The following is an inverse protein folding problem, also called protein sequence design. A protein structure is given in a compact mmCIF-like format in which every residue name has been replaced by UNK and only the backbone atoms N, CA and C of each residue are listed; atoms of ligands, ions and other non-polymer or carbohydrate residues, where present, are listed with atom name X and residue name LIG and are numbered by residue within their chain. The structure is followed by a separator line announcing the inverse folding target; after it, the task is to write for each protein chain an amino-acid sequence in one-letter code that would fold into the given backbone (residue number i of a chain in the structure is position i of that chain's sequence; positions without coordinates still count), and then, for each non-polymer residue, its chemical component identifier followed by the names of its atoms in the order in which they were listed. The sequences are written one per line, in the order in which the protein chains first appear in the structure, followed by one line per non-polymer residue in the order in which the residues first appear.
data_IF_122224947354
#
_entry.id   IF_122224947354
#
_cell.length_a   1.000
_cell.length_b   1.000
_cell.length_c   1.000
_cell.angle_alpha   90.00
_cell.angle_beta   90.00
_cell.angle_gamma   90.00
#
_symmetry.space_group_name_H-M   'P 1'
#
loop_
_entity.id
_entity.type
_entity.pdbx_description
1 polymer ?
#
# COMPACT_ATOMS: atom_id res chain seq x y z
N UNK A 1 -23.56 -73.09 -55.95
CA UNK A 1 -22.22 -72.33 -56.86
C UNK A 1 -22.03 -70.99 -56.49
N UNK A 2 -20.98 -70.75 -56.22
CA UNK A 2 -20.69 -68.56 -56.00
C UNK A 2 -20.63 -67.95 -54.68
N UNK A 3 -19.54 -68.12 -54.44
CA UNK A 3 -18.75 -66.95 -53.35
C UNK A 3 -19.26 -65.83 -53.48
N UNK A 4 -19.13 -64.62 -52.38
CA UNK A 4 -18.64 -64.44 -51.02
C UNK A 4 -18.62 -63.01 -50.20
N UNK A 5 -18.72 -62.90 -49.14
CA UNK A 5 -18.06 -61.83 -48.22
C UNK A 5 -19.30 -60.95 -47.66
N UNK A 6 -18.94 -61.07 -46.18
CA UNK A 6 -18.02 -59.88 -46.03
C UNK A 6 -18.55 -59.87 -44.18
N UNK A 7 -17.11 -60.16 -43.42
CA UNK A 7 -17.27 -59.95 -41.80
C UNK A 7 -17.30 -58.74 -41.08
N UNK A 8 -17.29 -58.50 -39.64
CA UNK A 8 -17.67 -56.93 -39.74
C UNK A 8 -16.63 -56.84 -37.87
N UNK A 9 -15.53 -56.70 -37.78
CA UNK A 9 -14.90 -56.66 -36.50
C UNK A 9 -15.29 -55.41 -35.61
N UNK A 10 -15.52 -56.26 -34.26
CA UNK A 10 -15.59 -55.38 -32.99
C UNK A 10 -14.44 -55.15 -31.90
N UNK A 11 -13.69 -54.01 -31.92
CA UNK A 11 -12.77 -53.98 -31.16
C UNK A 11 -12.85 -53.46 -29.89
N UNK A 12 -12.49 -54.01 -28.55
CA UNK A 12 -12.64 -53.76 -27.35
C UNK A 12 -11.80 -52.39 -27.28
N UNK A 13 -12.35 -50.99 -26.56
CA UNK A 13 -10.83 -49.94 -25.94
C UNK A 13 -10.78 -50.02 -24.45
N UNK A 14 -9.68 -50.26 -24.09
CA UNK A 14 -9.21 -49.91 -23.07
C UNK A 14 -9.35 -48.61 -22.00
N UNK A 15 -9.72 -48.28 -20.87
CA UNK A 15 -9.85 -47.21 -20.11
C UNK A 15 -8.29 -46.83 -20.04
N UNK A 16 -7.78 -45.73 -19.90
CA UNK A 16 -6.89 -44.53 -19.49
C UNK A 16 -7.47 -43.82 -18.19
N UNK A 17 -6.83 -43.67 -17.45
CA UNK A 17 -6.72 -42.49 -16.37
C UNK A 17 -6.60 -41.10 -16.89
N UNK A 18 -7.56 -40.62 -16.51
CA UNK A 18 -7.36 -38.86 -17.13
C UNK A 18 -6.64 -37.82 -16.03
N UNK A 19 -5.77 -38.04 -16.23
CA UNK A 19 -4.54 -36.76 -15.72
C UNK A 19 -4.99 -35.41 -15.77
N UNK A 20 -5.76 -34.91 -15.11
CA UNK A 20 -6.24 -33.71 -15.31
C UNK A 20 -5.47 -32.66 -14.88
N UNK A 21 -4.82 -32.04 -16.21
CA UNK A 21 -3.81 -30.97 -15.25
C UNK A 21 -4.43 -30.03 -15.71
N UNK A 22 -4.11 -29.24 -14.14
CA UNK A 22 -4.76 -27.96 -13.38
C UNK A 22 -3.98 -26.85 -14.41
N UNK A 23 -4.14 -26.38 -16.01
CA UNK A 23 -3.60 -24.81 -16.16
C UNK A 23 -3.67 -23.82 -15.48
N UNK A 24 -3.58 -23.43 -14.56
CA UNK A 24 -4.33 -22.13 -14.00
C UNK A 24 -3.59 -21.03 -15.36
N UNK A 25 -3.70 -20.51 -15.85
CA UNK A 25 -3.26 -19.02 -16.68
C UNK A 25 -4.04 -18.17 -15.57
N UNK A 26 -2.81 -17.70 -15.23
CA UNK A 26 -3.05 -16.48 -14.68
C UNK A 26 -3.67 -15.17 -15.64
N UNK A 27 -4.76 -14.87 -15.50
CA UNK A 27 -5.37 -13.42 -16.56
C UNK A 27 -3.81 -12.49 -16.15
N UNK A 28 -3.40 -11.89 -17.09
CA UNK A 28 -2.58 -10.81 -17.26
C UNK A 28 -2.96 -9.40 -16.58
N UNK A 29 -3.69 -9.41 -15.41
CA UNK A 29 -3.77 -8.06 -14.67
C UNK A 29 -2.35 -7.40 -15.13
N UNK A 30 -2.48 -5.85 -15.85
CA UNK A 30 -2.21 -5.00 -15.66
C UNK A 30 -1.24 -4.84 -13.88
N UNK A 31 0.20 -4.96 -14.09
CA UNK A 31 0.32 -4.56 -12.60
C UNK A 31 0.54 -3.04 -12.27
N UNK A 32 -0.10 -3.09 -11.59
CA UNK A 32 -0.43 -1.32 -10.70
C UNK A 32 1.01 -0.76 -10.36
N UNK A 33 1.08 0.64 -10.76
CA UNK A 33 2.62 0.92 -11.16
C UNK A 33 3.84 0.38 -9.56
N UNK A 34 2.82 0.63 -8.52
CA UNK A 34 3.52 -0.55 -7.43
C UNK A 34 4.19 -1.68 -7.36
N UNK A 35 4.98 -2.13 -8.01
CA UNK A 35 5.89 -3.13 -7.85
C UNK A 35 6.03 -3.46 -6.63
N UNK A 36 5.24 -4.81 -5.77
CA UNK A 36 5.62 -5.64 -4.38
C UNK A 36 4.43 -5.08 -3.23
N UNK A 37 4.34 -6.02 -2.32
CA UNK A 37 3.33 -6.90 -2.73
C UNK A 37 2.13 -6.67 -1.35
N UNK A 38 1.04 -6.48 -1.71
CA UNK A 38 -0.52 -5.51 -1.34
C UNK A 38 -1.45 -7.03 -1.67
N UNK A 39 -1.19 -8.26 -2.46
CA UNK A 39 -2.07 -9.03 -2.72
C UNK A 39 -2.34 -9.58 -1.08
N UNK A 40 -3.95 -9.54 -0.69
CA UNK A 40 -4.48 -10.49 -0.31
C UNK A 40 -3.95 -11.63 -0.60
N UNK A 41 -3.55 -12.56 0.88
CA UNK A 41 -3.26 -14.10 0.75
C UNK A 41 -4.61 -15.10 1.75
N UNK A 42 -4.64 -16.04 1.05
CA UNK A 42 -5.77 -16.69 1.85
C UNK A 42 -6.08 -18.65 1.57
N UNK A 43 -6.77 -19.12 1.91
CA UNK A 43 -6.80 -20.44 1.97
C UNK A 43 -8.41 -20.60 1.56
N UNK A 44 -8.61 -21.33 0.56
CA UNK A 44 -10.46 -21.49 0.46
C UNK A 44 -10.54 -23.06 0.94
N UNK A 45 -11.66 -24.09 1.91
CA UNK A 45 -11.64 -25.06 2.03
C UNK A 45 -13.12 -25.46 2.17
N UNK A 46 -13.50 -26.40 1.67
CA UNK A 46 -14.83 -26.98 1.21
C UNK A 46 -14.94 -28.38 2.34
N UNK A 47 -15.78 -28.38 3.06
CA UNK A 47 -16.23 -29.91 3.25
C UNK A 47 -17.99 -30.38 3.42
N UNK A 48 -17.80 -31.54 2.58
CA UNK A 48 -17.10 -32.44 2.33
C UNK A 48 -16.47 -31.74 0.93
N UNK A 49 -15.53 -32.27 0.49
CA UNK A 49 -14.86 -32.30 -0.42
C UNK A 49 -15.15 -33.32 -1.71
N UNK A 50 -16.02 -34.04 -1.85
CA UNK A 50 -16.67 -35.37 -2.90
C UNK A 50 -18.24 -34.72 -2.62
N UNK A 51 -19.02 -34.26 -3.78
CA UNK A 51 -20.25 -34.23 -3.57
C UNK A 51 -20.95 -35.32 -3.87
N UNK A 52 -21.76 -35.33 -2.75
CA UNK A 52 -23.16 -36.76 -2.15
C UNK A 52 -24.48 -35.68 -2.16
N UNK A 53 -24.84 -36.64 -2.98
CA UNK A 53 -26.98 -36.23 -2.62
C UNK A 53 -27.21 -35.90 -1.39
N UNK A 54 -28.15 -34.78 -1.25
CA UNK A 54 -27.99 -34.73 0.28
C UNK A 54 -27.48 -34.06 1.16
N UNK A 55 -26.03 -33.63 0.68
CA UNK A 55 -25.26 -33.63 1.41
C UNK A 55 -25.13 -32.32 1.06
N UNK A 56 -25.24 -31.38 2.01
CA UNK A 56 -24.46 -29.28 1.38
C UNK A 56 -23.20 -28.95 2.06
N UNK A 57 -22.77 -28.70 1.18
CA UNK A 57 -21.52 -28.49 1.12
C UNK A 57 -20.84 -27.04 1.74
N UNK A 58 -19.83 -27.47 3.21
CA UNK A 58 -19.63 -25.88 3.72
C UNK A 58 -18.43 -25.42 2.96
N UNK A 59 -18.61 -24.19 2.12
CA UNK A 59 -17.26 -23.57 1.75
C UNK A 59 -16.66 -22.57 2.94
N UNK A 60 -15.06 -22.53 3.69
CA UNK A 60 -14.57 -21.56 4.71
C UNK A 60 -13.44 -20.71 3.57
N UNK A 61 -13.69 -19.70 3.48
CA UNK A 61 -12.76 -18.46 2.94
C UNK A 61 -12.07 -17.95 3.70
N UNK A 62 -10.62 -18.22 4.01
CA UNK A 62 -10.00 -17.28 4.98
C UNK A 62 -8.44 -16.63 3.73
N UNK A 63 -8.89 -15.12 4.42
CA UNK A 63 -8.57 -13.98 3.60
C UNK A 63 -7.45 -13.32 4.66
N UNK A 64 -6.29 -13.29 4.65
CA UNK A 64 -4.98 -12.84 5.32
C UNK A 64 -5.27 -11.63 4.70
N UNK A 65 -5.04 -10.14 5.08
CA UNK A 65 -5.61 -8.57 4.80
C UNK A 65 -3.88 -8.08 5.00
N UNK A 66 -2.85 -7.39 4.30
CA UNK A 66 -1.60 -6.78 4.51
C UNK A 66 -2.14 -6.15 5.17
N UNK A 67 -1.11 -5.67 6.93
CA UNK A 67 -1.26 -4.75 7.38
C UNK A 67 -1.41 -3.35 6.91
N UNK A 68 -1.68 -2.43 7.65
CA UNK A 68 -2.12 -1.19 6.80
C UNK A 68 -0.86 -0.20 7.33
N UNK A 69 -0.68 1.47 7.75
CA UNK A 69 -0.14 1.84 8.17
C UNK A 69 -0.69 1.75 9.87
N UNK A 70 -1.69 2.16 9.65
CA UNK A 70 -2.55 2.23 11.02
C UNK A 70 -2.12 1.05 12.07
N UNK A 71 -2.07 -0.39 11.59
CA UNK A 71 -1.66 -1.06 12.49
C UNK A 71 -0.41 -1.05 12.80
N UNK A 72 0.61 -1.11 11.92
CA UNK A 72 2.22 -0.78 12.08
C UNK A 72 2.64 0.69 12.81
N UNK A 73 1.98 1.82 12.71
CA UNK A 73 2.58 3.05 12.96
C UNK A 73 1.25 3.87 13.31
N UNK A 74 1.31 5.55 13.90
CA UNK A 74 0.65 6.39 14.10
C UNK A 74 1.03 7.38 13.29
N UNK A 75 -0.05 8.19 12.13
CA UNK A 75 0.73 9.30 11.58
C UNK A 75 -0.36 10.52 12.31
N UNK A 76 0.83 11.44 13.24
CA UNK A 76 -0.18 12.65 13.42
C UNK A 76 -0.57 13.82 12.18
N UNK A 77 -1.44 14.57 12.86
CA UNK A 77 -1.85 15.33 11.88
C UNK A 77 -0.77 16.79 10.80
N UNK A 78 0.50 16.50 11.21
CA UNK A 78 1.44 16.91 10.88
C UNK A 78 2.03 16.03 9.61
N UNK A 79 1.83 14.97 9.73
CA UNK A 79 2.57 13.67 9.11
C UNK A 79 3.70 13.43 9.54
N UNK A 80 4.11 13.84 11.34
CA UNK A 80 5.05 12.49 12.26
C UNK A 80 4.85 11.25 12.30
N UNK A 81 5.78 10.82 11.59
CA UNK A 81 5.12 9.05 12.26
C UNK A 81 6.08 8.49 12.92
N UNK A 82 5.20 7.56 13.97
CA UNK A 82 5.71 7.08 14.98
C UNK A 82 5.09 5.58 14.79
N UNK A 83 6.12 4.38 14.67
CA UNK A 83 5.62 3.50 14.53
C UNK A 83 5.24 2.64 15.68
N UNK A 84 4.21 1.89 16.09
CA UNK A 84 4.36 1.20 17.10
C UNK A 84 4.55 -0.53 17.50
N UNK A 85 5.36 -0.68 15.97
CA UNK A 85 6.20 -1.94 15.84
C UNK A 85 7.89 -1.65 15.43
N UNK A 86 8.36 -2.74 15.41
CA UNK A 86 10.01 -2.29 14.35
C UNK A 86 9.75 -2.14 13.13
N UNK A 87 10.05 -1.20 12.03
CA UNK A 87 9.98 -1.27 11.12
C UNK A 87 11.27 -0.74 10.18
N UNK A 88 11.42 -1.39 8.47
CA UNK A 88 12.12 -0.84 7.86
C UNK A 88 11.58 0.37 7.33
N UNK A 89 12.18 1.57 6.77
CA UNK A 89 11.32 2.72 6.52
C UNK A 89 11.94 2.87 5.12
N UNK A 90 11.86 3.31 3.90
CA UNK A 90 12.22 3.74 2.30
C UNK A 90 11.20 5.08 2.37
N UNK A 91 11.84 6.44 1.76
CA UNK A 91 11.44 7.49 0.92
C UNK A 91 11.82 7.59 -0.16
N UNK A 92 10.76 7.99 -1.17
CA UNK A 92 10.70 8.53 -2.53
C UNK A 92 10.50 9.80 -2.86
N UNK A 93 11.29 10.71 -3.41
CA UNK A 93 10.57 11.84 -3.84
C UNK A 93 9.67 11.53 -4.96
N UNK A 94 8.20 11.90 -4.99
CA UNK A 94 7.28 11.75 -6.17
C UNK A 94 7.14 13.04 -7.15
N UNK A 95 7.61 13.97 -6.78
CA UNK A 95 7.48 15.48 -7.53
C UNK A 95 7.53 16.45 -6.69
N UNK A 96 8.33 17.53 -7.51
CA UNK A 96 8.70 19.01 -7.17
C UNK A 96 7.86 19.68 -7.86
N UNK A 97 6.85 20.98 -7.90
CA UNK A 97 6.07 21.63 -8.51
C UNK A 97 6.64 23.30 -8.13
N UNK A 98 7.45 23.36 -7.18
CA UNK A 98 8.28 25.28 -6.72
C UNK A 98 8.29 25.69 -8.01
N UNK A 99 7.79 26.78 -8.26
CA UNK A 99 8.33 27.33 -9.16
C UNK A 99 7.97 29.25 -9.23
N UNK A 100 8.34 30.11 -9.97
CA UNK A 100 8.42 31.37 -10.18
C UNK A 100 8.16 31.63 -11.76
N UNK A 101 6.79 32.21 -11.95
CA UNK A 101 6.62 32.62 -13.85
C UNK A 101 6.68 30.96 -13.92
N UNK A 102 7.66 30.82 -15.03
CA UNK A 102 8.03 29.35 -15.67
C UNK A 102 9.26 29.25 -15.42
N UNK A 103 9.57 29.35 -14.32
CA UNK A 103 10.80 28.80 -14.03
C UNK A 103 11.30 27.86 -12.73
N UNK A 104 11.61 26.86 -12.88
CA UNK A 104 11.30 25.76 -11.92
C UNK A 104 12.25 26.08 -11.04
N UNK A 105 12.32 26.17 -9.49
CA UNK A 105 12.65 26.62 -8.37
C UNK A 105 13.69 25.09 -7.56
N UNK A 106 14.76 25.06 -6.99
CA UNK A 106 14.72 23.92 -6.35
C UNK A 106 14.16 24.40 -5.01
N UNK A 107 14.11 22.71 -4.53
CA UNK A 107 13.54 22.62 -3.25
C UNK A 107 14.22 21.61 -2.37
N UNK A 108 14.28 21.61 -0.89
CA UNK A 108 15.49 20.45 -0.62
C UNK A 108 14.62 19.94 0.49
N UNK A 109 14.65 18.25 0.86
CA UNK A 109 14.12 17.61 1.80
C UNK A 109 14.84 17.38 2.55
N UNK A 110 14.64 17.40 3.81
CA UNK A 110 15.54 16.08 5.34
C UNK A 110 14.77 15.29 5.94
N UNK A 111 14.98 14.39 6.51
CA UNK A 111 14.42 13.47 7.42
C UNK A 111 15.37 13.15 8.25
N UNK A 112 14.11 12.91 9.62
CA UNK A 112 14.81 12.53 10.57
C UNK A 112 14.30 11.52 11.49
N UNK A 113 15.02 10.73 11.69
CA UNK A 113 14.23 9.14 12.56
C UNK A 113 15.21 9.31 13.88
N UNK A 114 14.32 9.99 14.69
CA UNK A 114 14.55 10.04 16.31
C UNK A 114 14.87 11.88 16.65
N UNK A 115 14.09 11.84 17.77
CA UNK A 115 13.59 13.51 18.23
C UNK A 115 14.90 14.18 18.23
N UNK A 116 16.53 13.10 18.98
CA UNK A 116 17.00 14.55 18.84
C UNK A 116 18.36 13.74 17.97
N UNK A 117 17.85 12.64 16.99
CA UNK A 117 18.88 12.83 15.27
C UNK A 117 18.91 13.88 14.86
N UNK A 118 20.73 14.23 14.00
CA UNK A 118 20.34 15.09 13.09
C UNK A 118 19.44 15.19 12.17
N UNK A 119 18.82 16.07 11.25
CA UNK A 119 18.12 16.26 10.53
C UNK A 119 19.49 15.37 9.06
N UNK A 120 19.19 14.58 8.07
CA UNK A 120 19.65 14.10 6.77
C UNK A 120 19.07 14.57 5.59
N UNK A 121 20.16 15.78 4.71
CA UNK A 121 19.40 15.93 3.70
C UNK A 121 19.37 14.46 2.76
N UNK A 122 18.03 14.32 1.94
CA UNK A 122 17.82 13.25 1.10
C UNK A 122 17.34 13.66 -0.50
N UNK A 123 16.79 14.62 -0.75
CA UNK A 123 16.93 15.46 -1.61
C UNK A 123 17.14 17.35 -1.89
N UNK A 124 17.83 17.45 -3.31
CA UNK A 124 17.86 18.90 -3.44
C UNK A 124 17.91 18.64 -5.05
N UNK A 125 16.72 19.33 -5.68
CA UNK A 125 16.62 19.75 -6.96
C UNK A 125 15.31 20.08 -6.84
N UNK A 126 15.13 20.30 -8.61
CA UNK A 126 13.98 21.01 -9.22
C UNK A 126 13.39 19.64 -9.69
N UNK A 127 12.00 19.73 -10.30
CA UNK A 127 11.21 18.83 -10.86
C UNK A 127 11.48 18.05 -11.82
N UNK A 128 12.41 18.40 -13.00
CA UNK A 128 13.53 17.36 -13.46
C UNK A 128 14.50 16.78 -13.05
N UNK A 129 15.05 17.31 -11.96
CA UNK A 129 15.98 15.99 -11.07
C UNK A 129 15.28 15.23 -10.31
N UNK A 130 14.02 14.91 -10.26
CA UNK A 130 12.87 13.99 -9.40
C UNK A 130 12.59 12.47 -10.02
N UNK A 131 13.82 11.45 -9.32
CA UNK A 131 13.59 10.15 -10.12
C UNK A 131 12.69 9.03 -8.94
N UNK A 132 11.13 9.26 -9.47
CA UNK A 132 10.22 8.71 -8.38
C UNK A 132 10.42 7.69 -8.07
N UNK A 133 11.24 6.69 -8.71
CA UNK A 133 11.41 5.46 -8.44
C UNK A 133 12.22 5.29 -7.69
N UNK A 134 13.75 6.13 -7.66
CA UNK A 134 14.62 6.08 -6.41
C UNK A 134 14.55 6.18 -5.42
N UNK A 135 14.72 5.51 -4.60
CA UNK A 135 15.00 4.78 -3.09
C UNK A 135 16.17 6.27 -2.31
N UNK A 136 15.28 7.34 -2.09
CA UNK A 136 16.64 8.39 -1.46
C UNK A 136 16.98 8.60 -0.27
N UNK A 137 16.20 7.52 0.74
CA UNK A 137 16.42 7.36 2.24
C UNK A 137 15.96 6.13 2.58
N UNK A 138 17.10 5.04 2.91
CA UNK A 138 16.36 3.92 3.71
C UNK A 138 17.07 3.99 4.97
N UNK A 139 16.35 3.15 6.16
CA UNK A 139 16.57 3.22 7.50
C UNK A 139 15.85 1.88 7.58
N UNK A 140 17.38 0.68 8.34
CA UNK A 140 16.76 -0.27 8.80
C UNK A 140 16.16 -0.63 10.10
N UNK A 141 15.61 -1.24 10.66
CA UNK A 141 15.37 -1.47 12.47
C UNK A 141 14.77 -0.67 12.80
N UNK A 142 14.22 0.97 12.66
CA UNK A 142 13.44 1.78 13.16
C UNK A 142 12.69 1.06 14.61
N UNK A 143 12.88 1.78 15.73
CA UNK A 143 12.04 1.22 16.54
C UNK A 143 10.94 1.74 17.14
N UNK A 144 10.00 0.95 17.65
CA UNK A 144 8.72 1.58 18.25
C UNK A 144 9.12 3.29 18.73
N UNK A 145 7.96 3.71 18.92
CA UNK A 145 7.81 5.01 19.35
C UNK A 145 8.92 5.93 19.07
N UNK A 146 10.06 5.54 17.87
CA UNK A 146 10.92 6.36 17.37
C UNK A 146 10.14 7.62 16.75
N UNK A 147 9.95 8.91 16.24
CA UNK A 147 9.59 9.97 15.44
C UNK A 147 10.56 10.27 14.51
N UNK A 148 9.73 10.10 13.08
CA UNK A 148 9.93 9.98 11.92
C UNK A 148 9.84 11.35 11.34
N UNK A 149 10.26 12.67 11.53
CA UNK A 149 10.21 13.93 10.93
C UNK A 149 10.20 14.39 9.74
N UNK A 150 9.57 15.40 9.23
CA UNK A 150 10.27 15.40 7.36
C UNK A 150 10.36 17.25 7.56
N UNK A 151 10.87 17.52 6.82
CA UNK A 151 11.17 19.01 6.50
C UNK A 151 12.05 19.34 5.40
N UNK A 152 11.11 20.70 5.14
CA UNK A 152 11.63 21.17 3.74
C UNK A 152 11.59 22.73 3.44
N UNK A 153 12.52 23.30 2.24
CA UNK A 153 12.25 24.59 1.95
C UNK A 153 12.96 24.63 0.49
N UNK A 154 12.25 25.59 -0.02
CA UNK A 154 12.07 26.01 -1.34
C UNK A 154 13.39 26.97 -1.39
N UNK A 155 14.01 27.39 -2.84
CA UNK A 155 14.92 28.38 -3.21
C UNK A 155 13.89 29.40 -3.75
N UNK A 156 14.36 30.66 -3.65
CA UNK A 156 13.21 31.56 -4.44
C UNK A 156 14.28 31.91 -5.90
N UNK A 157 14.04 32.75 -6.73
CA UNK A 157 14.13 33.00 -8.19
C UNK A 157 15.38 33.70 -7.92
N UNK A 158 16.11 34.63 -6.96
CA UNK A 158 17.17 35.49 -6.53
C UNK A 158 18.10 34.79 -5.65
N UNK A 159 17.90 33.15 -5.43
CA UNK A 159 18.62 31.96 -4.81
C UNK A 159 18.42 32.40 -3.31
N UNK A 160 17.54 33.16 -2.47
CA UNK A 160 17.57 33.46 -1.22
C UNK A 160 16.56 32.03 -1.18
N UNK A 161 16.35 31.42 0.31
CA UNK A 161 15.21 30.50 0.88
C UNK A 161 14.63 31.08 1.26
N UNK A 162 13.27 30.14 1.27
CA UNK A 162 11.77 30.45 1.72
C UNK A 162 12.14 29.91 3.32
N UNK A 163 11.10 30.05 4.12
CA UNK A 163 10.79 29.46 5.55
C UNK A 163 11.29 28.12 5.52
N UNK A 164 11.70 27.14 6.75
CA UNK A 164 11.98 25.97 6.39
C UNK A 164 10.41 25.52 7.08
N UNK A 165 9.47 24.80 6.84
CA UNK A 165 8.47 23.86 7.07
C UNK A 165 9.19 22.89 7.61
N UNK A 166 8.09 21.76 8.50
CA UNK A 166 8.42 20.44 9.40
C UNK A 166 7.55 19.73 9.91
N UNK A 167 7.06 18.50 10.06
CA UNK A 167 6.16 18.18 10.89
C UNK A 167 6.32 17.90 11.99
N UNK A 168 7.73 18.27 12.38
CA UNK A 168 7.79 18.24 13.51
C UNK A 168 7.36 20.09 14.61
N UNK A 169 6.77 20.50 13.62
CA UNK A 169 6.80 21.60 13.56
C UNK A 169 4.78 21.72 14.14
N UNK A 170 4.27 22.33 14.30
CA UNK A 170 2.95 22.89 14.03
C UNK A 170 1.73 23.56 12.70
N UNK A 171 2.53 23.48 11.43
CA UNK A 171 2.69 24.36 10.52
C UNK A 171 1.62 23.42 9.22
N UNK A 172 0.70 24.50 8.94
CA UNK A 172 -0.35 23.28 7.88
C UNK A 172 0.56 23.28 6.40
N UNK A 173 1.99 23.84 6.40
CA UNK A 173 2.16 23.79 4.73
C UNK A 173 3.39 22.47 5.14
N UNK A 174 2.58 21.80 5.73
CA UNK A 174 3.20 20.16 5.48
C UNK A 174 2.44 19.01 6.11
N UNK A 175 1.53 18.13 5.51
CA UNK A 175 0.80 17.10 5.87
C UNK A 175 1.17 15.82 5.41
N UNK A 176 0.99 14.85 6.33
CA UNK A 176 1.50 13.41 6.45
C UNK A 176 0.27 13.06 5.83
N UNK A 177 -0.59 12.06 4.62
CA UNK A 177 -1.77 11.01 4.79
C UNK A 177 -1.57 10.13 4.39
N UNK A 178 -2.61 8.98 4.76
CA UNK A 178 -2.22 7.51 4.52
C UNK A 178 -3.85 6.94 3.16
N UNK A 179 -3.59 5.87 2.79
CA UNK A 179 -4.81 5.67 1.85
C UNK A 179 -5.94 6.10 3.12
N UNK A 180 -6.74 6.55 2.00
CA UNK A 180 -8.38 6.63 1.69
C UNK A 180 -8.74 8.08 3.05
N UNK A 181 -7.15 9.18 3.06
CA UNK A 181 -7.61 10.28 3.91
C UNK A 181 -8.23 11.29 2.76
N UNK A 182 -8.76 12.30 3.13
CA UNK A 182 -9.51 13.25 2.34
C UNK A 182 -8.12 14.45 2.45
N UNK A 183 -7.65 15.39 0.83
CA UNK A 183 -6.60 16.29 0.69
C UNK A 183 -7.29 17.32 1.86
N UNK A 184 -6.74 18.14 2.29
CA UNK A 184 -6.88 19.39 2.75
C UNK A 184 -7.78 20.15 2.10
N UNK A 185 -9.11 20.69 2.77
CA UNK A 185 -9.73 21.54 1.79
C UNK A 185 -9.15 23.00 1.83
N UNK A 186 -8.13 23.36 2.46
CA UNK A 186 -7.22 24.23 2.56
C UNK A 186 -6.41 25.09 1.81
N UNK A 187 -6.16 24.05 0.49
CA UNK A 187 -5.54 23.95 -0.19
C UNK A 187 -6.41 23.72 -1.68
N UNK A 188 -6.93 25.21 -2.26
CA UNK A 188 -7.44 24.92 -3.39
C UNK A 188 -7.61 24.52 -4.42
N UNK A 189 -6.17 24.12 -4.89
CA UNK A 189 -5.81 23.30 -6.12
C UNK A 189 -6.36 22.37 -5.93
N UNK A 190 -6.87 21.06 -5.04
CA UNK A 190 -7.25 19.86 -5.00
C UNK A 190 -8.73 20.16 -5.82
N UNK A 191 -9.57 21.49 -5.25
CA UNK A 191 -10.98 21.29 -5.43
C UNK A 191 -10.80 22.07 -6.26
N UNK A 192 -10.33 22.97 -7.37
CA UNK A 192 -9.79 23.76 -8.53
C UNK A 192 -9.31 22.60 -10.04
N UNK A 193 -9.12 21.41 -9.53
CA UNK A 193 -8.29 20.31 -10.55
C UNK A 193 -6.95 21.00 -10.65
N UNK A 194 -6.12 21.82 -10.05
CA UNK A 194 -4.95 21.88 -10.60
C UNK A 194 -3.76 21.18 -9.49
N UNK A 195 -4.27 20.01 -9.88
CA UNK A 195 -3.27 18.59 -9.76
C UNK A 195 -2.20 18.65 -10.80
N UNK A 196 -1.33 18.39 -10.29
CA UNK A 196 -0.02 18.00 -10.40
C UNK A 196 0.36 16.66 -10.87
N UNK A 197 0.70 16.58 -12.26
CA UNK A 197 0.54 14.87 -13.29
C UNK A 197 0.99 13.73 -12.09
N UNK A 198 2.09 14.13 -11.31
CA UNK A 198 2.84 13.19 -10.40
C UNK A 198 2.17 13.03 -9.06
N UNK A 199 0.73 13.79 -8.87
CA UNK A 199 -0.59 13.55 -8.02
C UNK A 199 -1.16 13.22 -8.52
N UNK A 200 -1.73 13.08 -9.47
CA UNK A 200 -2.81 12.74 -10.01
C UNK A 200 -3.23 10.90 -9.68
N UNK A 201 -1.65 10.15 -9.67
CA UNK A 201 -2.37 8.95 -9.31
C UNK A 201 -2.55 8.61 -8.39
N UNK A 202 -2.30 9.59 -7.01
CA UNK A 202 -2.18 9.42 -5.64
C UNK A 202 -4.01 9.63 -5.41
N UNK A 203 -4.58 9.98 -6.28
CA UNK A 203 -5.96 10.85 -5.76
C UNK A 203 -7.30 9.84 -6.24
N UNK A 204 -8.17 9.93 -5.85
CA UNK A 204 -9.16 9.26 -6.70
C UNK A 204 -10.03 10.39 -6.85
N UNK A 205 -11.44 10.33 -7.60
CA UNK A 205 -12.45 11.39 -8.62
C UNK A 205 -12.96 12.29 -7.01
N UNK A 206 -12.78 11.73 -5.79
CA UNK A 206 -13.50 12.04 -4.50
C UNK A 206 -12.57 13.34 -3.60
N UNK A 207 -11.00 13.50 -4.42
CA UNK A 207 -9.96 14.18 -3.74
C UNK A 207 -9.99 13.11 -2.61
N UNK A 208 -9.70 11.90 -2.44
CA UNK A 208 -9.36 11.30 -1.32
C UNK A 208 -8.00 10.22 -1.98
N UNK A 209 -7.30 10.43 -0.78
CA UNK A 209 -5.41 9.33 -1.25
C UNK A 209 -5.86 8.26 -1.27
N UNK A 210 -4.95 8.20 -2.48
CA UNK A 210 -5.44 6.19 -2.96
C UNK A 210 -3.25 5.88 -2.98
N UNK A 211 -3.43 4.89 -1.87
CA UNK A 211 -1.96 4.59 -1.37
C UNK A 211 -1.85 2.97 -0.94
N UNK A 212 -0.82 2.81 -1.28
CA UNK A 212 -0.54 0.83 -0.45
C UNK A 212 -0.52 0.90 0.71
N UNK A 213 -1.50 -0.22 1.34
CA UNK A 213 -1.82 -0.44 2.43
C UNK A 213 -0.51 0.30 3.77
N UNK A 214 0.88 0.43 3.14
CA UNK A 214 1.67 0.73 4.02
C UNK A 214 2.54 2.13 3.72
N UNK A 215 1.73 2.73 2.87
CA UNK A 215 2.45 4.06 2.26
C UNK A 215 1.73 5.09 2.56
N UNK A 216 2.83 6.29 2.90
CA UNK A 216 2.37 7.34 3.63
C UNK A 216 2.95 8.50 2.41
N UNK A 217 1.95 9.53 1.92
CA UNK A 217 2.18 10.77 1.21
C UNK A 217 2.29 12.01 2.01
N UNK A 218 3.87 12.45 1.98
CA UNK A 218 3.83 13.78 2.74
C UNK A 218 4.02 14.85 1.69
N UNK A 219 3.35 16.00 1.72
CA UNK A 219 2.98 17.21 1.08
C UNK A 219 3.58 18.59 1.17
N UNK A 220 3.71 19.39 0.55
CA UNK A 220 4.49 20.47 1.00
C UNK A 220 4.40 21.66 0.53
N UNK A 221 3.53 22.77 0.87
CA UNK A 221 4.02 24.39 0.45
C UNK A 221 5.10 24.71 0.94
N UNK A 222 5.61 25.70 0.16
CA UNK A 222 7.19 25.90 0.23
C UNK A 222 7.14 27.76 -0.13
N UNK A 223 6.19 28.10 -0.81
CA UNK A 223 6.33 29.16 -1.53
C UNK A 223 5.26 30.01 -1.29
N UNK A 224 4.69 29.81 0.04
CA UNK A 224 4.02 30.50 1.14
C UNK A 224 3.24 29.70 2.27
N UNK A 225 3.28 30.47 3.08
CA UNK A 225 2.53 30.24 4.90
C UNK A 225 0.97 30.43 4.79
N UNK A 226 0.10 31.09 3.94
CA UNK A 226 -1.19 31.52 3.74
C UNK A 226 -2.20 30.20 3.18
N UNK A 227 -2.58 29.54 3.80
CA UNK A 227 -3.73 28.43 3.60
C UNK A 227 -4.56 29.34 2.94
N UNK A 228 -5.33 28.66 1.66
CA UNK A 228 -6.77 29.42 1.10
C UNK A 228 -5.78 30.09 -0.01
N UNK A 229 -5.06 30.74 0.08
CA UNK A 229 -4.28 31.22 -0.94
C UNK A 229 -3.87 30.73 -2.60
N UNK A 230 -4.74 31.37 -3.73
CA UNK A 230 -4.59 30.37 -5.06
C UNK A 230 -3.55 29.24 -5.38
N UNK A 231 -2.27 30.09 -4.39
CA UNK A 231 -0.85 29.29 -4.32
C UNK A 231 -0.11 28.29 -3.77
N UNK A 232 -1.30 28.17 -2.81
CA UNK A 232 -1.23 27.47 -1.55
C UNK A 232 -1.69 26.16 -2.35
N UNK A 233 -1.07 25.24 -2.57
CA UNK A 233 -1.23 24.04 -3.66
C UNK A 233 -0.44 22.78 -2.62
N UNK A 234 0.04 23.07 -1.78
CA UNK A 234 0.54 21.61 -1.23
C UNK A 234 1.26 20.64 -1.92
N UNK A 235 1.77 21.12 -3.10
CA UNK A 235 2.61 20.45 -4.38
C UNK A 235 4.17 20.57 -4.54
N UNK A 236 4.19 21.51 -3.67
CA UNK A 236 5.66 22.31 -4.08
C UNK A 236 7.12 21.21 -3.78
N UNK A 237 6.42 20.05 -2.93
CA UNK A 237 7.13 18.98 -2.75
C UNK A 237 6.57 18.15 -2.13
N UNK A 238 6.54 17.07 -2.70
CA UNK A 238 5.95 15.23 -2.49
C UNK A 238 6.56 14.24 -2.53
N UNK A 239 6.95 13.55 -1.35
CA UNK A 239 7.42 12.44 -1.18
C UNK A 239 6.16 11.41 -0.19
N UNK A 240 6.88 10.07 -0.85
CA UNK A 240 5.90 8.89 -0.16
C UNK A 240 7.21 8.13 0.31
N UNK A 241 6.70 7.81 1.77
CA UNK A 241 7.26 6.70 2.92
C UNK A 241 6.41 5.11 2.61
N UNK A 242 7.60 4.60 2.72
CA UNK A 242 6.63 2.93 2.99
C UNK A 242 7.29 2.49 4.15
N UNK A 243 6.69 2.11 4.38
CA UNK A 243 6.73 1.21 5.77
C UNK A 243 6.69 0.00 5.49
N UNK A 244 7.90 -1.25 5.99
CA UNK A 244 8.14 -2.70 6.00
C UNK A 244 8.09 -3.16 7.51
N UNK A 245 7.09 -4.24 7.77
CA UNK A 245 8.01 -5.02 8.87
C UNK A 245 9.57 -6.13 8.52
N UNK A 246 10.00 -5.68 9.89
CA UNK A 246 11.25 -6.57 10.15
C UNK A 246 11.00 -8.17 10.12
N UNK A 247 10.99 -8.44 8.81
CA UNK A 247 11.06 -10.25 8.78
C UNK A 247 11.98 -11.08 9.79
N UNK A 248 10.99 -11.07 10.93
CA UNK A 248 12.41 -11.91 11.82
C UNK A 248 12.00 -13.33 11.57
N UNK A 249 13.29 -13.74 11.07
CA UNK A 249 13.34 -15.15 10.88
C UNK A 249 12.72 -16.35 11.75
N UNK A 250 12.19 -15.60 12.94
CA UNK A 250 11.70 -16.41 14.06
C UNK A 250 10.40 -17.23 13.84
N UNK A 251 9.29 -16.64 12.78
CA UNK A 251 8.07 -16.40 12.23
C UNK A 251 8.54 -17.75 11.30
N UNK A 252 9.38 -17.77 10.28
CA UNK A 252 9.59 -18.84 8.92
C UNK A 252 10.04 -20.19 9.99
N UNK A 253 10.24 -19.94 11.11
CA UNK A 253 11.07 -21.58 11.80
C UNK A 253 9.55 -21.93 12.35
N UNK A 254 9.09 -21.21 12.80
CA UNK A 254 7.54 -21.88 13.78
C UNK A 254 6.71 -22.03 13.04
N UNK A 255 6.20 -21.24 11.73
CA UNK A 255 5.60 -22.34 10.38
C UNK A 255 6.13 -24.15 10.32
N UNK A 256 7.04 -23.85 10.06
CA UNK A 256 7.77 -25.64 9.87
C UNK A 256 8.02 -26.59 11.21
N UNK A 257 7.37 -26.10 12.42
CA UNK A 257 7.62 -26.98 13.32
C UNK A 257 5.87 -27.36 13.72
N UNK A 258 5.39 -26.06 13.48
CA UNK A 258 3.93 -27.04 13.45
C UNK A 258 2.89 -27.37 12.67
N UNK A 259 3.52 -28.20 11.68
CA UNK A 259 3.08 -29.58 10.99
C UNK A 259 3.02 -30.95 12.07
N UNK A 260 3.07 -31.25 13.04
CA UNK A 260 3.36 -31.94 13.82
C UNK A 260 2.98 -31.65 15.10
N UNK A 261 1.83 -32.31 15.85
CA UNK A 261 0.98 -31.90 16.87
C UNK A 261 0.38 -30.37 17.00
N UNK A 262 -0.63 -29.97 17.33
CA UNK A 262 -1.79 -31.00 18.12
C UNK A 262 -3.11 -30.11 18.62
N UNK A 263 -4.23 -30.44 18.92
CA UNK A 263 -5.45 -30.24 19.64
C UNK A 263 -5.49 -29.01 20.21
N UNK A 264 -6.44 -28.05 20.16
CA UNK A 264 -6.25 -27.19 20.82
C UNK A 264 -5.32 -26.77 21.61
N UNK A 265 -5.67 -25.05 21.13
CA UNK A 265 -5.72 -24.14 22.61
C UNK A 265 -6.34 -22.24 22.04
N UNK A 266 -6.91 -21.81 21.79
CA UNK A 266 -7.53 -20.80 21.77
C UNK A 266 -6.49 -19.35 21.28
N UNK A 267 -6.17 -18.52 20.99
CA UNK A 267 -5.71 -17.21 20.69
C UNK A 267 -6.47 -16.41 19.97
N UNK A 268 -7.40 -15.06 20.15
CA UNK A 268 -7.71 -14.49 19.21
C UNK A 268 -6.87 -13.49 18.78
N UNK A 269 -6.87 -13.91 17.46
CA UNK A 269 -6.67 -12.45 16.15
C UNK A 269 -7.58 -12.26 15.88
N UNK A 270 -8.37 -10.89 15.28
CA UNK A 270 -9.27 -10.48 14.74
C UNK A 270 -9.54 -11.41 13.13
N UNK A 271 -9.94 -12.14 13.12
CA UNK A 271 -10.79 -13.13 11.77
C UNK A 271 -11.88 -12.38 11.92
N UNK A 272 -12.01 -12.27 10.45
CA UNK A 272 -13.56 -11.96 10.08
C UNK A 272 -13.99 -12.71 9.59
N UNK A 273 -14.76 -13.75 10.17
CA UNK A 273 -15.52 -14.92 9.57
C UNK A 273 -16.68 -14.67 8.90
N UNK A 274 -17.29 -14.60 7.38
CA UNK A 274 -18.12 -14.50 6.77
C UNK A 274 -19.02 -15.57 6.40
N UNK A 275 -20.18 -15.89 6.78
CA UNK A 275 -20.84 -16.98 6.35
C UNK A 275 -22.19 -16.66 5.25
N UNK A 276 -22.40 -17.42 4.45
CA UNK A 276 -23.25 -16.90 3.38
C UNK A 276 -24.67 -18.44 4.09
N UNK A 277 -25.74 -17.06 4.37
CA UNK A 277 -26.66 -18.03 4.67
C UNK A 277 -27.65 -18.55 3.82
N UNK A 278 -28.30 -19.42 4.09
CA UNK A 278 -29.56 -20.01 3.19
C UNK A 278 -30.32 -19.91 2.39
N UNK A 279 -30.04 -18.02 1.85
CA UNK A 279 -30.47 -17.48 0.99
C UNK A 279 -29.76 -16.91 -0.07
N UNK A 280 -28.57 -17.31 -0.20
CA UNK A 280 -26.94 -16.58 -1.10
C UNK A 280 -26.77 -15.36 -0.44
N UNK A 281 -27.35 -14.37 1.07
CA UNK A 281 -26.74 -13.23 0.92
C UNK A 281 -25.78 -13.53 1.86
N UNK A 282 -24.59 -12.06 1.72
CA UNK A 282 -23.26 -12.45 2.05
C UNK A 282 -24.03 -11.71 3.29
N UNK A 283 -23.62 -11.62 4.76
CA UNK A 283 -23.86 -11.07 5.55
C UNK A 283 -22.42 -10.28 6.46
N UNK A 284 -21.53 -9.62 6.38
CA UNK A 284 -20.83 -8.95 7.39
C UNK A 284 -21.02 -8.82 8.76
N UNK A 285 -20.63 -9.88 9.67
CA UNK A 285 -20.50 -9.41 11.02
C UNK A 285 -19.00 -8.37 10.86
N UNK A 286 -19.84 -6.91 11.19
CA UNK A 286 -19.01 -6.02 11.93
C UNK A 286 -19.57 -5.50 13.19
N UNK A 287 -18.59 -6.39 14.20
CA UNK A 287 -19.28 -5.57 15.78
C UNK A 287 -18.93 -4.69 15.69
N UNK A 288 -19.62 -3.07 16.02
CA UNK A 288 -19.56 -1.88 16.14
C UNK A 288 -19.12 -2.26 18.00
N UNK A 289 -18.10 -1.72 17.57
CA UNK A 289 -17.70 -0.71 19.01
C UNK A 289 -16.61 -0.27 18.77
#
# INVERSE_FOLDING_TARGET
MKMQATQLVLLLALGSPLSGEIIGSVPNSNPSPHKDPYTPIGSISVTPTVVQPGVRPKMVWEIEYPESVADISHVDSNGTIIPRQRVDLKVRVMGVALQAGHTQLPAALWVRVGASAPWELVFYGRENDVQPDEIVFEKKNVLPDTKIDFSARGQSASGSWYDTHSTAGSDLSVIGMVNGDKVPDYAPAYEQGRIESFMTQFLNEDNHVVLGPRDIIHTFELGTSSPGAWWFDMQDIVCMTTLSQVQDQRRSNRRRQTSVNLLSASSAHPSSSATVDDKGVITRGRKDK
#
